data_IF_712953144270
#
_entry.id   IF_712953144270
#
_cell.length_a   1.000
_cell.length_b   1.000
_cell.length_c   1.000
_cell.angle_alpha   90.00
_cell.angle_beta   90.00
_cell.angle_gamma   90.00
#
_symmetry.space_group_name_H-M   'P 1'
#
loop_
_entity.id
_entity.type
_entity.pdbx_description
1 polymer ?
#
# COMPACT_ATOMS: atom_id res chain seq x y z
N UNK A 1 -9.76 12.80 13.01
CA UNK A 1 -8.62 11.80 13.14
C UNK A 1 -7.61 11.68 12.48
N UNK A 2 -6.98 13.02 12.07
CA UNK A 2 -5.67 12.87 11.01
C UNK A 2 -4.58 12.19 10.75
N UNK A 3 -4.74 10.68 9.85
CA UNK A 3 -4.43 10.08 9.00
C UNK A 3 -2.84 10.54 9.08
N UNK A 4 -2.13 11.67 8.76
CA UNK A 4 -1.01 11.94 8.80
C UNK A 4 -0.19 12.01 10.43
N UNK A 5 -1.05 12.10 11.49
CA UNK A 5 -0.24 11.86 12.27
C UNK A 5 0.42 9.88 12.91
N UNK A 6 -0.64 9.02 12.11
CA UNK A 6 -0.53 8.39 12.46
C UNK A 6 -0.33 7.03 11.16
N UNK A 7 -0.13 7.66 10.57
CA UNK A 7 1.85 6.81 9.11
C UNK A 7 2.58 6.35 10.15
N UNK A 8 3.55 7.52 10.24
CA UNK A 8 4.32 6.53 11.22
C UNK A 8 3.94 5.51 12.20
N UNK A 9 3.37 5.24 13.23
CA UNK A 9 2.71 4.45 13.75
C UNK A 9 2.36 3.29 12.37
N UNK A 10 1.70 3.21 11.49
CA UNK A 10 1.22 2.22 10.98
C UNK A 10 2.67 1.47 10.30
N UNK A 11 3.55 2.23 9.47
CA UNK A 11 4.70 2.00 8.87
C UNK A 11 5.53 0.97 9.75
N UNK A 12 5.40 1.44 11.53
CA UNK A 12 6.36 0.59 12.18
C UNK A 12 5.33 -0.95 12.93
N UNK A 13 4.22 -0.47 12.72
CA UNK A 13 3.25 -1.56 12.76
C UNK A 13 3.80 -3.04 11.84
N UNK A 14 3.34 -2.35 10.61
CA UNK A 14 3.68 -3.75 9.24
C UNK A 14 5.31 -3.98 9.65
N UNK A 15 6.61 -3.19 9.60
CA UNK A 15 7.92 -3.45 9.72
C UNK A 15 8.18 -3.55 8.51
N UNK A 16 9.50 -3.98 8.90
CA UNK A 16 10.64 -3.51 7.60
C UNK A 16 10.22 -4.22 6.26
N UNK A 17 9.60 -5.76 6.73
CA UNK A 17 9.11 -6.37 5.22
C UNK A 17 8.14 -5.68 3.92
N UNK A 18 7.59 -4.32 4.71
CA UNK A 18 6.51 -4.24 3.86
C UNK A 18 6.43 -2.81 3.72
N UNK A 19 6.11 -1.95 2.79
CA UNK A 19 6.54 -0.72 2.09
C UNK A 19 5.06 -0.18 1.73
N UNK A 20 5.02 1.13 2.66
CA UNK A 20 4.02 2.04 2.02
C UNK A 20 3.85 2.10 0.47
N UNK A 21 2.99 2.17 -0.50
CA UNK A 21 2.85 2.25 -1.52
C UNK A 21 1.63 2.90 -1.59
N UNK A 22 1.89 4.34 -2.56
CA UNK A 22 0.42 5.11 -3.05
C UNK A 22 0.29 4.37 -4.27
N UNK A 23 -1.41 4.14 -4.54
CA UNK A 23 -2.33 3.62 -5.53
C UNK A 23 -3.43 3.84 -6.11
N UNK A 24 -3.85 4.12 -7.27
CA UNK A 24 -4.82 4.47 -7.84
C UNK A 24 -6.06 3.23 -7.52
N UNK A 25 -6.76 3.76 -7.08
CA UNK A 25 -8.36 2.98 -6.75
C UNK A 25 -9.28 3.58 -7.65
N UNK A 26 -9.75 2.48 -8.69
CA UNK A 26 -10.89 3.01 -9.34
C UNK A 26 -12.48 2.59 -8.16
N UNK A 27 -13.17 3.77 -8.32
CA UNK A 27 -14.29 3.80 -7.57
C UNK A 27 -15.63 4.43 -8.56
N UNK A 28 -16.78 3.69 -8.44
CA UNK A 28 -18.30 4.12 -8.64
C UNK A 28 -18.20 5.81 -8.60
N UNK A 29 -18.01 6.18 -10.36
CA UNK A 29 -18.07 7.43 -9.67
C UNK A 29 -16.50 8.85 -10.07
N UNK A 30 -15.31 7.78 -9.82
CA UNK A 30 -14.53 8.38 -10.20
C UNK A 30 -13.04 7.29 -9.37
N UNK A 31 -11.67 8.01 -9.49
CA UNK A 31 -10.69 7.21 -9.07
C UNK A 31 -10.27 8.20 -8.05
N UNK A 32 -9.38 7.62 -6.74
CA UNK A 32 -8.78 8.56 -5.79
C UNK A 32 -7.62 7.30 -5.34
N UNK A 33 -6.64 8.48 -4.55
CA UNK A 33 -5.63 8.00 -4.51
C UNK A 33 -5.62 7.22 -2.65
N UNK A 34 -4.67 6.42 -2.55
CA UNK A 34 -4.96 5.59 -1.09
C UNK A 34 -3.65 4.80 -0.94
N UNK A 35 -3.29 4.71 0.10
CA UNK A 35 -2.15 3.84 0.71
C UNK A 35 -2.50 2.54 1.00
N UNK A 36 -1.62 0.88 0.18
CA UNK A 36 -1.42 0.12 0.45
C UNK A 36 -0.34 -0.16 1.02
N UNK A 37 0.09 -1.16 1.77
CA UNK A 37 1.46 -1.90 2.49
C UNK A 37 1.89 -3.00 1.47
N UNK A 38 2.88 -3.44 0.54
CA UNK A 38 3.15 -4.21 -0.17
C UNK A 38 4.26 -5.14 0.76
N UNK A 39 4.17 -6.35 0.54
CA UNK A 39 5.33 -6.94 0.94
C UNK A 39 6.84 -6.96 0.14
N UNK A 40 7.69 -6.65 0.69
CA UNK A 40 9.39 -6.34 -0.13
C UNK A 40 9.36 -8.07 -1.33
N UNK A 41 9.49 -8.89 -0.68
CA UNK A 41 9.77 -10.44 -0.88
C UNK A 41 8.37 -10.56 -2.14
N UNK A 42 8.57 -9.68 -3.26
CA UNK A 42 7.64 -10.39 -4.37
C UNK A 42 8.42 -11.56 -4.94
N UNK A 43 8.16 -12.97 -4.80
CA UNK A 43 8.29 -13.68 -5.55
C UNK A 43 7.94 -13.48 -6.75
N UNK A 44 8.71 -13.36 -8.17
CA UNK A 44 7.71 -12.78 -9.42
C UNK A 44 6.39 -14.06 -9.89
N UNK A 45 5.63 -13.05 -10.28
CA UNK A 45 4.52 -13.41 -10.19
C UNK A 45 4.36 -14.49 -12.03
N UNK A 46 4.03 -15.18 -11.39
CA UNK A 46 3.91 -16.39 -12.90
C UNK A 46 3.52 -15.17 -14.10
N UNK A 47 4.46 -15.10 -14.52
CA UNK A 47 4.52 -15.01 -16.68
C UNK A 47 3.05 -16.15 -16.98
N UNK A 48 2.06 -15.66 -17.12
CA UNK A 48 1.15 -16.52 -17.76
C UNK A 48 1.60 -16.12 -19.47
N UNK A 49 2.04 -17.52 -19.96
CA UNK A 49 2.13 -17.44 -21.19
C UNK A 49 0.78 -17.76 -21.93
#
# INVERSE_FOLDING_TARGET
ADLPAHWARLDAFEGEAYLRQPVDVEMEGGGVKACIYRLLEEEPAPTGE
#
